data_IF_540907339701
#
_entry.id   IF_540907339701
#
_cell.length_a   1.000
_cell.length_b   1.000
_cell.length_c   1.000
_cell.angle_alpha   90.00
_cell.angle_beta   90.00
_cell.angle_gamma   90.00
#
_symmetry.space_group_name_H-M   'P 1'
#
loop_
_entity.id
_entity.type
_entity.pdbx_description
1 polymer ?
#
# COMPACT_ATOMS: atom_id res chain seq x y z
N UNK A 1 14.23 -23.81 4.85
CA UNK A 1 14.37 -22.93 3.80
C UNK A 1 13.51 -21.59 4.13
N UNK A 2 14.23 -20.59 4.46
CA UNK A 2 13.71 -19.49 4.19
C UNK A 2 13.24 -18.93 2.61
N UNK A 3 11.79 -18.31 3.31
CA UNK A 3 10.94 -17.93 1.97
C UNK A 3 11.55 -16.54 1.68
N UNK A 4 11.99 -16.17 0.99
CA UNK A 4 12.57 -14.81 0.30
C UNK A 4 10.67 -13.62 0.09
N UNK A 5 11.45 -12.43 0.54
CA UNK A 5 10.25 -11.44 0.38
C UNK A 5 9.75 -11.35 -0.70
N UNK A 6 8.71 -10.84 -1.85
CA UNK A 6 8.41 -10.58 -2.80
C UNK A 6 8.96 -9.27 -3.22
N UNK A 7 9.06 -8.44 -2.11
CA UNK A 7 9.27 -7.08 -2.68
C UNK A 7 9.94 -6.62 -1.10
N UNK A 8 10.59 -4.97 -1.12
CA UNK A 8 10.75 -4.48 -0.45
C UNK A 8 9.38 -3.18 -0.07
N UNK A 9 9.62 -2.57 0.77
CA UNK A 9 8.17 -1.65 1.13
C UNK A 9 9.12 -0.47 1.53
N UNK A 10 8.57 1.05 0.96
CA UNK A 10 9.44 2.63 1.48
C UNK A 10 8.06 3.18 1.56
N UNK A 11 7.90 3.25 2.35
CA UNK A 11 6.58 5.01 3.12
C UNK A 11 7.01 6.66 2.43
N UNK A 12 5.88 6.49 1.92
CA UNK A 12 5.97 8.56 1.83
C UNK A 12 5.69 8.84 3.10
N UNK A 13 6.20 9.95 3.26
CA UNK A 13 5.87 11.32 4.24
C UNK A 13 4.28 10.59 4.69
N UNK A 14 3.48 10.89 4.02
CA UNK A 14 1.67 10.63 3.71
C UNK A 14 1.55 9.27 4.53
N UNK A 15 1.95 8.24 4.09
CA UNK A 15 1.85 6.96 4.39
C UNK A 15 2.15 7.03 6.17
N UNK A 16 3.75 7.58 6.15
CA UNK A 16 3.72 7.23 7.58
C UNK A 16 3.20 8.14 8.36
N UNK A 17 2.57 9.23 7.86
CA UNK A 17 1.88 10.47 8.68
C UNK A 17 0.64 9.30 9.13
N UNK A 18 -0.08 8.94 8.16
CA UNK A 18 -1.10 7.93 8.47
C UNK A 18 -1.23 7.16 9.55
N UNK A 19 0.12 6.70 8.94
CA UNK A 19 0.76 5.16 10.64
C UNK A 19 0.36 5.80 11.56
N UNK A 20 1.64 6.45 11.73
CA UNK A 20 1.85 7.12 13.20
C UNK A 20 0.37 7.95 14.12
N UNK A 21 -0.28 8.45 12.92
CA UNK A 21 -1.69 9.04 13.95
C UNK A 21 -2.62 8.04 14.40
N UNK A 22 -2.25 6.66 14.26
CA UNK A 22 -3.28 5.80 14.20
C UNK A 22 -2.85 5.60 15.71
N UNK A 23 -3.62 4.59 16.60
CA UNK A 23 -3.39 3.93 18.03
C UNK A 23 -2.63 2.48 17.21
N UNK A 24 -1.72 2.28 18.38
CA UNK A 24 -0.46 1.86 18.23
C UNK A 24 -1.14 0.31 17.52
N UNK A 25 -2.36 -0.23 18.32
CA UNK A 25 -2.16 -1.72 18.07
C UNK A 25 -3.42 -1.69 16.65
N UNK A 26 -3.67 -0.45 15.71
CA UNK A 26 -4.19 -0.86 14.71
C UNK A 26 -2.83 -0.41 13.62
N UNK A 27 -1.86 0.51 14.42
CA UNK A 27 -0.70 0.31 13.24
C UNK A 27 -0.01 -0.50 13.09
N UNK A 28 0.45 -1.58 15.07
CA UNK A 28 1.12 -2.66 14.65
C UNK A 28 0.05 -3.59 13.19
N UNK A 29 -1.52 -3.77 13.64
CA UNK A 29 -1.94 -4.60 12.73
C UNK A 29 -1.63 -4.69 11.12
N UNK A 30 -1.89 -3.14 10.96
CA UNK A 30 -1.48 -2.93 9.58
C UNK A 30 0.20 -3.22 8.75
N UNK A 31 0.96 -2.54 9.77
CA UNK A 31 2.71 -3.33 9.48
C UNK A 31 2.74 -4.94 9.45
N UNK A 32 1.50 -5.56 10.59
CA UNK A 32 1.82 -7.07 10.61
C UNK A 32 0.86 -7.85 9.21
N UNK A 33 0.44 -6.86 8.86
CA UNK A 33 -0.45 -7.16 7.22
C UNK A 33 0.89 -7.00 6.01
N UNK A 34 1.16 -5.77 6.09
CA UNK A 34 2.27 -5.39 5.22
C UNK A 34 3.23 -6.97 5.37
N UNK A 35 3.55 -6.90 6.17
CA UNK A 35 5.17 -8.22 6.52
C UNK A 35 4.72 -9.09 5.69
N UNK A 36 3.36 -9.69 5.98
CA UNK A 36 2.53 -10.95 6.02
C UNK A 36 2.81 -11.19 4.21
N UNK A 37 2.04 -9.69 3.43
CA UNK A 37 1.93 -9.19 2.08
C UNK A 37 3.24 -9.75 1.05
N UNK A 38 4.24 -9.37 1.98
CA UNK A 38 5.55 -9.78 1.63
C UNK A 38 5.76 -10.99 0.99
N UNK A 39 5.29 -11.99 1.70
CA UNK A 39 5.82 -13.26 1.68
C UNK A 39 4.46 -14.30 0.41
N UNK A 40 3.48 -14.16 1.33
CA UNK A 40 1.98 -14.57 0.87
C UNK A 40 1.48 -13.87 -0.36
N UNK A 41 1.08 -14.42 -1.55
CA UNK A 41 -0.08 -13.83 -2.06
C UNK A 41 -1.60 -13.79 -2.02
N UNK A 42 -1.72 -12.76 -1.33
CA UNK A 42 -3.20 -12.85 -0.70
C UNK A 42 -4.10 -11.49 -1.05
N UNK A 43 -5.08 -12.00 -1.92
CA UNK A 43 -5.56 -10.32 -2.61
C UNK A 43 -6.48 -9.72 -1.25
N UNK A 44 -6.64 -10.81 0.29
CA UNK A 44 -7.53 -10.09 1.05
C UNK A 44 -5.79 -8.83 1.70
N UNK A 45 -5.15 -9.23 1.83
CA UNK A 45 -4.17 -8.18 2.34
C UNK A 45 -3.58 -7.21 1.45
N UNK A 46 -3.55 -7.39 -0.13
CA UNK A 46 -3.03 -6.70 -1.16
C UNK A 46 -3.27 -7.17 -2.51
N UNK A 47 -4.27 -6.27 -2.78
CA UNK A 47 -4.50 -6.45 -4.49
C UNK A 47 -4.59 -4.74 -5.17
N UNK A 48 -4.12 -5.53 -6.16
CA UNK A 48 -4.80 -4.77 -7.48
C UNK A 48 -5.74 -3.80 -7.50
N UNK A 49 -6.06 -2.72 -7.78
CA UNK A 49 -7.02 -1.90 -7.98
C UNK A 49 -7.70 -2.20 -9.49
N UNK A 50 -8.86 -2.33 -9.78
CA UNK A 50 -9.22 -2.65 -11.46
C UNK A 50 -8.69 -1.56 -12.23
N UNK A 51 -8.32 -1.70 -13.36
CA UNK A 51 -8.22 -0.46 -14.46
C UNK A 51 -7.30 0.44 -13.98
N UNK A 52 -6.09 -0.16 -12.93
CA UNK A 52 -5.43 1.02 -12.65
C UNK A 52 -3.66 0.26 -12.68
N UNK A 53 -2.73 1.55 -12.67
CA UNK A 53 -1.39 0.63 -11.48
C UNK A 53 -1.46 0.90 -10.10
N UNK A 54 -2.60 0.66 -9.58
CA UNK A 54 -2.56 1.35 -7.83
C UNK A 54 -2.65 -0.18 -7.37
N UNK A 55 -1.56 -0.62 -6.02
CA UNK A 55 -2.68 -1.82 -5.33
C UNK A 55 -2.80 -0.85 -3.84
N UNK A 56 -3.44 -2.33 -3.21
CA UNK A 56 -4.14 -1.67 -2.47
C UNK A 56 -4.08 -2.34 -0.86
N UNK A 57 -2.74 -2.15 0.02
CA UNK A 57 -2.74 -2.80 1.18
C UNK A 57 -4.01 -2.93 1.82
N UNK A 58 -4.58 -3.86 2.57
CA UNK A 58 -5.94 -4.27 2.87
C UNK A 58 -6.10 -4.74 4.81
N UNK A 59 -6.12 -3.55 5.52
CA UNK A 59 -6.53 -4.35 6.72
C UNK A 59 -7.67 -4.14 7.69
N UNK A 60 -8.33 -5.18 8.17
CA UNK A 60 -9.92 -4.90 8.62
C UNK A 60 -9.38 -5.23 10.14
N UNK A 61 -10.13 -4.45 11.35
CA UNK A 61 -9.47 -4.43 12.31
C UNK A 61 -10.35 -3.72 13.38
N UNK A 62 -11.22 -4.46 14.05
CA UNK A 62 -12.36 -4.01 14.92
C UNK A 62 -13.58 -3.06 14.12
N UNK A 63 -13.78 -4.22 12.99
CA UNK A 63 -14.87 -3.41 12.01
C UNK A 63 -14.65 -2.95 10.86
N UNK A 64 -13.49 -1.90 11.45
CA UNK A 64 -13.16 -0.79 10.34
C UNK A 64 -11.99 -1.54 9.05
N UNK A 65 -12.16 -0.84 8.01
CA UNK A 65 -11.18 -0.58 6.84
C UNK A 65 -10.29 -0.23 6.73
N UNK A 66 -8.89 -0.61 6.88
CA UNK A 66 -7.86 0.53 6.94
C UNK A 66 -7.36 0.32 5.20
N UNK A 67 -7.18 0.99 4.55
CA UNK A 67 -6.39 1.16 2.83
C UNK A 67 -4.62 2.10 3.21
N UNK A 68 -3.81 1.31 2.31
CA UNK A 68 -3.27 1.95 1.79
C UNK A 68 -2.86 1.68 0.63
N UNK A 69 -2.86 2.87 0.03
CA UNK A 69 -2.29 2.73 -1.34
C UNK A 69 -0.75 2.86 -1.75
N UNK A 70 -0.42 2.20 -3.16
CA UNK A 70 0.27 1.81 -3.08
C UNK A 70 1.11 1.59 -5.05
N UNK A 71 1.89 1.57 -5.27
CA UNK A 71 2.15 1.51 -6.27
C UNK A 71 4.41 0.17 -6.70
N UNK A 72 4.37 -0.03 -8.05
CA UNK A 72 5.21 -0.90 -7.62
C UNK A 72 6.53 0.24 -8.92
N UNK A 73 7.71 -0.46 -8.45
CA UNK A 73 9.13 0.67 -9.02
C UNK A 73 9.59 -0.70 -9.51
N UNK A 74 9.98 -1.29 -10.64
CA UNK A 74 10.31 -2.08 -11.11
C UNK A 74 11.54 -1.56 -11.92
N UNK A 75 11.68 -0.38 -11.87
CA UNK A 75 12.54 0.05 -13.07
C UNK A 75 14.31 -0.32 -12.50
N UNK A 76 14.47 -0.72 -11.52
CA UNK A 76 15.81 -1.47 -11.09
C UNK A 76 16.06 -2.71 -11.53
N UNK A 77 15.39 -3.34 -11.69
CA UNK A 77 15.45 -4.91 -12.91
C UNK A 77 16.12 -5.92 -11.51
N UNK A 78 15.92 -5.83 -10.20
CA UNK A 78 15.67 -6.50 -9.15
C UNK A 78 14.29 -6.54 -8.48
N UNK A 79 13.25 -6.09 -8.78
CA UNK A 79 11.98 -6.41 -8.34
C UNK A 79 12.40 -5.65 -7.55
N UNK A 80 11.37 -5.10 -7.49
CA UNK A 80 10.21 -5.14 -6.50
C UNK A 80 9.95 -4.18 -5.21
N UNK A 81 10.77 -2.85 -5.77
CA UNK A 81 10.65 -1.65 -4.27
C UNK A 81 8.47 -1.39 -4.64
N UNK A 82 8.20 -1.59 -3.84
CA UNK A 82 6.56 -0.80 -3.36
C UNK A 82 6.33 0.36 -2.90
N UNK A 83 6.36 1.21 -3.31
CA UNK A 83 6.23 2.73 -2.60
C UNK A 83 5.05 2.83 -1.98
N UNK A 84 4.55 2.72 -0.97
CA UNK A 84 3.38 3.00 -0.19
C UNK A 84 2.87 4.86 -0.40
N UNK A 85 1.87 4.68 -0.76
CA UNK A 85 1.37 6.77 -1.07
C UNK A 85 1.25 6.99 0.53
N UNK A 86 -0.03 6.99 0.33
CA UNK A 86 -1.31 7.29 1.73
C UNK A 86 -2.30 6.69 1.87
N UNK A 87 -2.67 6.83 3.57
CA UNK A 87 -3.61 5.72 3.24
C UNK A 87 -5.10 6.34 4.18
N UNK A 88 -6.29 5.73 4.59
CA UNK A 88 -7.25 6.21 4.19
C UNK A 88 -8.30 5.14 5.18
N UNK A 89 -9.34 5.25 6.14
CA UNK A 89 -10.46 4.82 6.83
C UNK A 89 -11.51 4.24 5.20
N UNK A 90 -11.58 2.98 5.33
CA UNK A 90 -12.65 3.12 3.78
C UNK A 90 -13.99 3.07 4.44
N UNK A 91 -15.15 4.17 4.03
CA UNK A 91 -16.38 4.08 4.41
C UNK A 91 -17.47 3.04 3.50
N UNK A 92 -17.10 3.09 2.45
CA UNK A 92 -17.85 2.69 1.09
C UNK A 92 -17.30 0.91 0.53
N UNK A 93 -18.02 0.54 -0.58
CA UNK A 93 -18.13 -1.06 -1.14
C UNK A 93 -16.50 -0.87 -2.00
N UNK A 94 -16.46 0.36 -2.26
CA UNK A 94 -15.36 0.48 -3.28
C UNK A 94 -14.43 1.73 -2.60
N UNK A 95 -12.94 1.64 -3.34
CA UNK A 95 -12.24 2.47 -2.68
C UNK A 95 -12.50 3.63 -3.57
N UNK A 96 -12.74 4.51 -3.10
CA UNK A 96 -12.90 6.34 -3.40
C UNK A 96 -12.38 6.69 -4.75
N UNK A 97 -12.77 7.05 -6.01
CA UNK A 97 -12.11 7.20 -7.19
C UNK A 97 -11.47 8.38 -6.93
N UNK A 98 -11.53 9.45 -5.75
CA UNK A 98 -10.36 10.60 -5.75
C UNK A 98 -9.17 10.26 -4.96
N UNK A 99 -9.53 8.73 -3.84
CA UNK A 99 -8.51 8.51 -3.94
C UNK A 99 -7.25 7.60 -4.62
N UNK A 100 -7.95 7.14 -5.93
CA UNK A 100 -7.27 6.63 -6.83
C UNK A 100 -6.74 7.71 -7.29
N UNK A 101 -7.06 8.54 -7.93
CA UNK A 101 -6.57 10.05 -8.38
C UNK A 101 -5.58 10.34 -8.18
N UNK A 102 -5.67 10.53 -6.68
CA UNK A 102 -4.62 11.29 -5.43
C UNK A 102 -2.92 9.95 -6.12
N UNK A 103 -4.08 9.06 -6.07
CA UNK A 103 -2.64 7.97 -6.30
C UNK A 103 -1.63 7.74 -7.54
N UNK A 104 -2.60 8.23 -8.51
CA UNK A 104 -1.98 7.87 -9.58
C UNK A 104 -1.39 9.03 -9.79
N UNK A 105 -1.95 10.25 -9.45
CA UNK A 105 -1.03 11.82 -9.94
C UNK A 105 0.34 11.67 -9.49
N UNK A 106 0.37 10.98 -7.82
CA UNK A 106 1.65 10.99 -6.66
C UNK A 106 2.53 9.95 -7.93
N UNK A 107 1.93 8.62 -8.29
CA UNK A 107 3.14 7.77 -9.06
C UNK A 107 3.51 8.25 -10.23
N UNK A 108 2.95 9.39 -11.34
CA UNK A 108 3.36 9.65 -12.59
C UNK A 108 4.48 10.85 -11.85
N UNK A 109 3.80 11.68 -10.80
CA UNK A 109 5.14 12.52 -10.22
C UNK A 109 6.55 11.67 -9.74
N UNK A 110 6.18 10.80 -8.74
CA UNK A 110 7.52 9.64 -8.79
C UNK A 110 8.42 9.73 -9.84
N UNK A 111 7.79 9.08 -11.26
CA UNK A 111 8.34 8.27 -12.35
C UNK A 111 8.98 9.42 -12.94
N UNK A 112 8.20 11.03 -12.96
CA UNK A 112 8.60 12.17 -13.87
C UNK A 112 10.33 12.12 -12.63
N UNK A 113 10.49 12.31 -11.85
CA UNK A 113 11.33 12.99 -10.94
C UNK A 113 12.48 11.77 -11.44
N UNK A 114 12.10 10.69 -11.65
CA UNK A 114 13.21 9.54 -11.82
C UNK A 114 13.91 10.04 -13.20
N UNK A 115 13.36 10.59 -13.95
CA UNK A 115 14.32 11.11 -15.31
C UNK A 115 15.55 12.08 -15.63
#
# INVERSE_FOLDING_TARGET
MEEKAKFKIIYSKDADDFLNNLPTKIKDKIIYNIAKAKFVIDPELFKKLDDTDIWEFRTFYNKVKYRLLAFWDKDNGTNTLVIAIHGFIKKTQKTPPKEIAKAEDIRKAYFNSKK
#
